data_IF_814612397494
#
_entry.id   IF_814612397494
#
_cell.length_a   1.000
_cell.length_b   1.000
_cell.length_c   1.000
_cell.angle_alpha   90.00
_cell.angle_beta   90.00
_cell.angle_gamma   90.00
#
_symmetry.space_group_name_H-M   'P 1'
#
loop_
_entity.id
_entity.type
_entity.pdbx_description
1 polymer ?
#
# COMPACT_ATOMS: atom_id res chain seq x y z
N UNK A 1 39.33 -47.56 1.77
CA UNK A 1 38.95 -47.45 0.35
C UNK A 1 37.60 -46.09 0.11
N UNK A 2 37.68 -45.52 -0.03
CA UNK A 2 36.59 -44.21 -0.32
C UNK A 2 35.71 -44.85 -1.03
N UNK A 3 34.49 -44.98 -0.20
CA UNK A 3 33.40 -45.42 -1.13
C UNK A 3 32.97 -44.65 -1.73
N UNK A 4 33.24 -44.85 -3.00
CA UNK A 4 32.53 -43.77 -4.23
C UNK A 4 30.78 -43.69 -4.09
N UNK A 5 30.13 -43.45 -3.71
CA UNK A 5 28.72 -43.35 -4.15
C UNK A 5 28.27 -42.88 -5.81
N UNK A 6 27.57 -43.46 -6.21
CA UNK A 6 27.03 -43.27 -7.38
C UNK A 6 25.72 -42.90 -7.53
N UNK A 7 24.77 -42.26 -8.43
CA UNK A 7 23.19 -42.16 -8.86
C UNK A 7 23.14 -42.82 -10.77
N UNK A 8 22.13 -43.42 -10.66
CA UNK A 8 21.56 -43.64 -12.13
C UNK A 8 20.98 -43.08 -12.68
N UNK A 9 21.39 -42.13 -14.22
CA UNK A 9 20.23 -41.29 -14.61
C UNK A 9 19.59 -41.94 -15.81
N UNK A 10 18.85 -41.57 -15.98
CA UNK A 10 18.41 -41.81 -18.23
C UNK A 10 17.56 -40.60 -18.51
N UNK A 11 17.54 -40.71 -19.80
CA UNK A 11 17.01 -39.48 -20.38
C UNK A 11 16.17 -39.96 -21.24
N UNK A 12 15.64 -40.93 -21.49
CA UNK A 12 14.59 -41.85 -22.57
C UNK A 12 14.82 -42.51 -23.66
N UNK A 13 16.59 -42.21 -23.74
CA UNK A 13 17.41 -43.20 -24.81
C UNK A 13 16.53 -44.61 -25.09
N UNK A 14 16.46 -45.14 -26.01
CA UNK A 14 16.47 -46.35 -26.38
C UNK A 14 17.33 -47.09 -26.76
N UNK A 15 17.94 -48.41 -26.25
CA UNK A 15 18.85 -49.05 -27.06
C UNK A 15 18.38 -49.83 -28.78
N UNK A 16 19.89 -49.59 -28.99
CA UNK A 16 20.21 -50.37 -30.57
C UNK A 16 18.72 -50.91 -31.01
N UNK A 17 18.32 -50.78 -31.76
CA UNK A 17 17.29 -51.97 -32.39
C UNK A 17 15.62 -52.16 -31.92
N UNK A 18 15.87 -51.55 -30.70
CA UNK A 18 14.42 -51.70 -29.35
C UNK A 18 13.07 -50.82 -29.82
N UNK A 19 12.39 -51.08 -30.23
CA UNK A 19 10.75 -50.14 -30.39
C UNK A 19 10.33 -49.81 -28.65
N UNK A 20 10.18 -48.45 -28.80
CA UNK A 20 9.46 -48.08 -27.41
C UNK A 20 8.53 -48.59 -26.65
N UNK A 21 7.48 -49.43 -27.46
CA UNK A 21 6.63 -49.96 -26.92
C UNK A 21 7.46 -51.37 -25.94
N UNK A 22 7.91 -52.13 -26.38
CA UNK A 22 9.12 -53.13 -25.94
C UNK A 22 9.38 -52.51 -24.50
N UNK A 23 10.80 -51.03 -24.52
CA UNK A 23 11.06 -50.55 -24.02
C UNK A 23 10.27 -50.42 -22.58
N UNK A 24 8.93 -49.75 -22.85
CA UNK A 24 7.93 -49.22 -21.80
C UNK A 24 7.43 -51.06 -20.75
N UNK A 25 7.32 -51.47 -21.71
CA UNK A 25 6.64 -52.73 -20.99
C UNK A 25 7.98 -53.42 -20.24
N UNK A 26 9.19 -53.51 -21.20
CA UNK A 26 10.59 -54.53 -20.20
C UNK A 26 10.90 -52.97 -18.86
N UNK A 27 10.66 -52.29 -18.93
CA UNK A 27 10.71 -51.32 -17.74
C UNK A 27 9.38 -50.76 -16.72
N UNK A 28 8.57 -51.47 -17.15
CA UNK A 28 7.06 -51.42 -16.80
C UNK A 28 7.58 -52.76 -15.49
N UNK A 29 7.68 -53.61 -16.20
CA UNK A 29 8.17 -55.01 -15.58
C UNK A 29 9.38 -55.40 -14.40
N UNK A 30 9.74 -54.60 -14.61
CA UNK A 30 11.83 -54.47 -13.69
C UNK A 30 11.19 -53.46 -12.69
N UNK A 31 10.39 -52.80 -12.52
CA UNK A 31 9.94 -51.50 -11.53
C UNK A 31 8.55 -51.95 -10.81
N UNK A 32 7.82 -53.39 -11.61
CA UNK A 32 6.42 -53.22 -10.80
C UNK A 32 5.15 -52.54 -10.95
N UNK A 33 5.71 -51.90 -12.16
CA UNK A 33 4.21 -50.47 -12.54
C UNK A 33 3.73 -50.70 -13.55
N UNK A 34 2.54 -49.86 -13.24
CA UNK A 34 2.23 -50.03 -14.38
C UNK A 34 2.92 -48.89 -15.69
N UNK A 35 2.46 -49.54 -16.98
CA UNK A 35 3.11 -48.96 -18.16
C UNK A 35 2.40 -47.11 -18.15
N UNK A 36 1.29 -46.89 -17.59
CA UNK A 36 0.99 -45.74 -17.74
C UNK A 36 2.38 -44.60 -16.92
N UNK A 37 2.44 -45.25 -15.77
CA UNK A 37 3.64 -44.47 -14.96
C UNK A 37 5.02 -44.54 -15.66
N UNK A 38 5.33 -45.09 -16.62
CA UNK A 38 6.32 -45.35 -17.38
C UNK A 38 6.57 -44.58 -18.25
N UNK A 39 5.42 -44.14 -19.13
CA UNK A 39 5.76 -43.36 -20.09
C UNK A 39 5.61 -41.64 -19.79
N UNK A 40 5.75 -41.30 -18.58
CA UNK A 40 6.38 -40.10 -18.31
C UNK A 40 7.91 -40.39 -18.08
N UNK A 41 8.45 -41.67 -17.82
CA UNK A 41 9.84 -41.43 -18.03
C UNK A 41 10.68 -40.77 -19.23
N UNK A 42 9.75 -41.05 -20.68
CA UNK A 42 10.41 -40.95 -22.03
C UNK A 42 10.33 -39.76 -22.41
N UNK A 43 10.13 -38.89 -21.91
CA UNK A 43 9.81 -37.16 -22.03
C UNK A 43 11.04 -36.77 -22.45
N UNK A 44 11.93 -37.06 -22.51
CA UNK A 44 13.24 -36.30 -23.60
C UNK A 44 14.20 -35.53 -22.28
N UNK A 45 13.59 -36.02 -21.03
CA UNK A 45 14.46 -35.57 -19.36
C UNK A 45 14.91 -36.46 -18.66
N UNK A 46 16.29 -35.56 -18.53
CA UNK A 46 17.12 -36.82 -17.70
C UNK A 46 16.49 -37.37 -15.85
N UNK A 47 16.18 -37.99 -15.53
CA UNK A 47 15.19 -38.50 -14.21
C UNK A 47 16.45 -39.13 -14.02
N UNK A 48 16.73 -39.22 -12.42
CA UNK A 48 17.52 -40.08 -11.99
C UNK A 48 16.52 -41.28 -11.39
N UNK A 49 17.16 -42.52 -11.17
CA UNK A 49 16.54 -43.97 -11.10
C UNK A 49 16.21 -44.12 -9.57
N UNK A 50 18.13 -43.97 -9.22
CA UNK A 50 18.68 -44.53 -7.88
C UNK A 50 19.81 -43.87 -7.16
N UNK A 51 19.75 -43.46 -6.59
CA UNK A 51 21.28 -42.28 -6.03
C UNK A 51 21.82 -43.22 -4.98
N UNK A 52 23.01 -42.82 -4.07
CA UNK A 52 23.47 -43.13 -3.09
C UNK A 52 23.67 -44.53 -3.01
N UNK A 53 24.43 -45.27 -4.26
CA UNK A 53 24.52 -46.47 -4.14
C UNK A 53 26.06 -46.83 -4.81
N UNK A 54 26.68 -48.26 -4.31
CA UNK A 54 28.06 -48.71 -4.94
C UNK A 54 28.42 -48.96 -6.30
N UNK A 55 29.57 -49.08 -6.31
CA UNK A 55 30.07 -49.53 -7.79
C UNK A 55 29.80 -50.31 -8.20
N UNK A 56 29.62 -51.81 -7.78
CA UNK A 56 28.70 -52.89 -7.88
C UNK A 56 27.51 -52.67 -8.35
N UNK A 57 26.64 -52.07 -7.34
CA UNK A 57 25.32 -52.25 -7.58
C UNK A 57 25.26 -51.20 -8.56
N UNK A 58 25.38 -50.40 -8.67
CA UNK A 58 25.23 -49.28 -9.91
C UNK A 58 25.13 -49.91 -11.48
N UNK A 59 26.67 -50.78 -11.60
CA UNK A 59 26.80 -51.22 -12.65
C UNK A 59 25.54 -52.98 -13.00
N UNK A 60 25.01 -53.50 -11.88
CA UNK A 60 23.98 -54.22 -11.78
C UNK A 60 22.38 -53.67 -12.28
N UNK A 61 22.80 -51.99 -12.12
CA UNK A 61 21.51 -51.64 -12.49
C UNK A 61 21.49 -51.05 -13.86
N UNK A 62 22.66 -50.44 -14.47
CA UNK A 62 22.41 -50.20 -15.78
C UNK A 62 22.31 -51.45 -16.72
N UNK A 63 22.90 -52.63 -16.40
CA UNK A 63 22.88 -53.60 -17.29
C UNK A 63 21.09 -54.24 -17.09
N UNK A 64 20.35 -54.16 -16.07
CA UNK A 64 18.98 -54.32 -15.88
C UNK A 64 18.26 -53.43 -16.70
N UNK A 65 18.99 -52.56 -16.65
CA UNK A 65 17.86 -51.30 -17.49
C UNK A 65 18.36 -51.58 -19.07
N UNK A 66 19.48 -51.87 -19.38
CA UNK A 66 19.60 -52.09 -21.08
C UNK A 66 18.94 -53.39 -21.69
N UNK A 67 18.58 -54.88 -20.40
CA UNK A 67 18.20 -55.40 -21.06
C UNK A 67 16.85 -55.36 -20.87
N UNK A 68 16.16 -53.76 -20.42
CA UNK A 68 14.99 -53.66 -20.57
C UNK A 68 14.98 -53.00 -21.54
N UNK A 69 15.76 -52.71 -22.68
CA UNK A 69 15.51 -52.25 -23.85
C UNK A 69 16.33 -50.21 -23.47
N UNK A 70 16.46 -49.81 -22.55
CA UNK A 70 16.92 -48.35 -21.98
C UNK A 70 18.42 -48.07 -21.97
N UNK A 71 18.66 -46.97 -22.11
CA UNK A 71 20.12 -46.42 -21.87
C UNK A 71 20.36 -45.96 -20.92
N UNK A 72 20.94 -46.23 -20.22
CA UNK A 72 21.20 -45.56 -18.29
C UNK A 72 22.78 -45.32 -18.67
N UNK A 73 23.20 -44.10 -17.78
CA UNK A 73 24.22 -43.68 -17.29
C UNK A 73 24.52 -43.59 -15.98
N UNK A 74 25.73 -43.98 -15.51
CA UNK A 74 26.03 -44.32 -13.84
C UNK A 74 27.26 -42.90 -14.19
N UNK A 75 26.68 -41.52 -13.23
CA UNK A 75 27.41 -41.06 -12.89
C UNK A 75 27.95 -40.95 -11.30
N UNK A 76 29.36 -40.14 -10.72
CA UNK A 76 29.31 -39.68 -9.69
C UNK A 76 28.40 -39.04 -9.11
N UNK A 77 27.79 -39.41 -7.59
CA UNK A 77 26.92 -38.75 -6.79
C UNK A 77 27.46 -37.81 -6.05
N UNK A 78 28.09 -36.69 -6.16
CA UNK A 78 29.23 -35.69 -5.81
C UNK A 78 28.73 -35.29 -4.23
N UNK A 79 27.24 -35.13 -4.16
CA UNK A 79 26.78 -35.05 -3.29
C UNK A 79 25.93 -35.90 -2.29
N UNK A 80 26.15 -36.80 -2.54
CA UNK A 80 26.52 -38.59 -1.37
C UNK A 80 27.90 -38.79 -0.48
N UNK A 81 28.65 -38.54 -1.48
CA UNK A 81 30.74 -37.85 -1.52
C UNK A 81 30.73 -36.82 -0.70
N UNK A 82 29.72 -35.89 -0.30
CA UNK A 82 30.41 -35.01 0.56
C UNK A 82 29.66 -35.20 2.47
N UNK A 83 30.04 -36.42 2.67
CA UNK A 83 29.60 -36.49 4.12
C UNK A 83 30.69 -36.23 4.41
N UNK A 84 30.15 -34.75 5.93
CA UNK A 84 30.63 -34.62 7.10
C UNK A 84 31.29 -35.49 8.16
N UNK A 85 32.20 -35.46 7.91
CA UNK A 85 33.39 -35.82 9.23
C UNK A 85 33.11 -34.85 10.05
N UNK A 86 32.39 -34.91 11.66
CA UNK A 86 32.90 -33.96 12.71
C UNK A 86 34.19 -33.66 13.12
N UNK A 87 34.89 -33.17 12.68
CA UNK A 87 36.05 -31.94 13.38
C UNK A 87 35.77 -32.16 14.76
N UNK A 88 36.40 -32.85 15.82
CA UNK A 88 36.01 -32.58 16.85
C UNK A 88 37.30 -31.16 17.16
N UNK A 89 36.36 -30.14 17.74
CA UNK A 89 36.53 -28.55 18.03
C UNK A 89 37.86 -28.46 19.23
N UNK A 90 38.91 -28.33 18.85
CA UNK A 90 39.45 -27.83 19.15
C UNK A 90 40.04 -26.74 19.26
N UNK A 91 39.29 -25.29 19.94
CA UNK A 91 39.43 -24.27 20.02
C UNK A 91 41.05 -23.71 20.29
N UNK A 92 41.93 -23.26 19.42
CA UNK A 92 42.55 -22.06 19.77
C UNK A 92 41.68 -20.53 20.40
N UNK A 93 42.34 -20.02 21.41
CA UNK A 93 41.96 -18.89 22.28
C UNK A 93 42.83 -18.05 21.50
N UNK A 94 42.24 -17.26 21.04
CA UNK A 94 42.68 -15.98 20.07
C UNK A 94 41.95 -14.75 20.58
N UNK A 95 42.84 -13.55 20.99
CA UNK A 95 42.27 -11.93 20.77
C UNK A 95 40.62 -11.78 20.75
N UNK A 96 40.22 -11.09 21.55
CA UNK A 96 38.34 -10.45 21.26
C UNK A 96 39.08 -8.93 20.72
N UNK A 97 39.36 -9.42 19.21
CA UNK A 97 38.99 -7.77 18.86
C UNK A 97 37.69 -7.71 18.42
N UNK A 98 36.92 -6.57 18.75
CA UNK A 98 35.33 -6.36 18.47
C UNK A 98 35.08 -5.18 17.16
N UNK A 99 34.08 -5.87 16.75
CA UNK A 99 33.92 -5.17 15.69
C UNK A 99 31.85 -4.87 16.11
N UNK A 100 31.50 -3.90 15.05
CA UNK A 100 30.24 -3.30 14.90
C UNK A 100 29.47 -4.13 14.08
N UNK A 101 28.18 -4.93 13.59
CA UNK A 101 27.46 -5.72 12.76
C UNK A 101 26.88 -4.43 11.67
N UNK A 102 27.16 -4.53 10.69
CA UNK A 102 26.96 -3.32 9.41
C UNK A 102 25.28 -3.41 9.16
N UNK A 103 24.55 -4.45 9.71
CA UNK A 103 23.15 -4.75 9.62
C UNK A 103 22.11 -4.11 10.80
N UNK A 104 22.57 -4.78 12.28
CA UNK A 104 22.30 -4.22 13.30
C UNK A 104 22.36 -3.18 14.16
N UNK A 105 23.73 -2.91 14.07
CA UNK A 105 25.00 -1.80 14.86
C UNK A 105 25.18 -2.44 16.09
N UNK A 106 24.83 -4.04 16.09
CA UNK A 106 25.63 -4.68 17.71
C UNK A 106 26.93 -4.79 17.63
N UNK A 107 27.46 -4.30 18.72
CA UNK A 107 28.96 -4.44 19.41
C UNK A 107 29.23 -6.05 19.56
N UNK A 108 29.48 -6.60 18.99
CA UNK A 108 29.94 -8.08 19.05
C UNK A 108 31.52 -8.30 18.77
N UNK A 109 32.44 -9.81 19.78
CA UNK A 109 33.45 -10.20 19.35
C UNK A 109 33.34 -10.33 17.79
N UNK A 110 34.40 -10.39 17.13
CA UNK A 110 34.71 -10.84 15.62
C UNK A 110 34.30 -11.93 15.40
N UNK A 111 33.55 -12.18 14.56
CA UNK A 111 33.17 -13.29 14.66
C UNK A 111 31.92 -13.68 12.83
N UNK A 112 32.24 -14.75 12.45
CA UNK A 112 31.19 -14.96 11.18
C UNK A 112 30.25 -14.66 10.99
N UNK A 113 29.25 -14.90 11.94
CA UNK A 113 27.87 -14.54 12.10
C UNK A 113 27.90 -13.57 12.90
N UNK A 114 26.65 -12.86 13.09
CA UNK A 114 26.26 -11.52 13.91
C UNK A 114 25.32 -12.71 14.76
N UNK A 115 25.79 -12.72 16.12
CA UNK A 115 25.08 -13.08 17.38
C UNK A 115 23.35 -12.36 17.82
N UNK A 116 23.37 -10.92 17.29
CA UNK A 116 22.04 -10.84 17.62
C UNK A 116 20.63 -11.23 16.00
N UNK A 117 21.34 -10.62 14.76
CA UNK A 117 20.86 -10.81 13.80
C UNK A 117 20.75 -11.63 12.82
N UNK A 118 22.11 -12.47 13.03
CA UNK A 118 21.78 -13.71 12.56
C UNK A 118 22.40 -13.77 10.79
N UNK A 119 23.06 -12.65 10.41
CA UNK A 119 24.28 -12.75 9.15
C UNK A 119 24.92 -13.24 9.24
N UNK A 120 25.50 -13.58 7.97
CA UNK A 120 27.02 -14.06 7.59
C UNK A 120 27.41 -12.42 7.54
N UNK A 121 28.79 -11.71 8.04
CA UNK A 121 29.24 -10.32 8.29
C UNK A 121 29.95 -9.90 6.95
N UNK A 122 31.08 -11.32 6.39
CA UNK A 122 31.72 -11.34 5.57
C UNK A 122 30.73 -11.42 4.23
N UNK A 123 29.67 -12.31 4.18
CA UNK A 123 28.90 -12.19 2.88
C UNK A 123 27.65 -11.04 2.59
N UNK A 124 27.38 -10.11 3.70
CA UNK A 124 26.72 -9.68 3.67
C UNK A 124 27.10 -7.76 3.06
N UNK A 125 28.73 -7.83 3.35
CA UNK A 125 29.65 -6.60 3.02
C UNK A 125 30.03 -6.83 1.87
N UNK A 126 30.33 -8.11 1.07
CA UNK A 126 30.33 -8.16 -0.66
C UNK A 126 29.02 -8.15 -1.00
N UNK A 127 27.60 -8.41 -0.66
CA UNK A 127 26.62 -7.91 -1.26
C UNK A 127 26.54 -6.60 -1.26
N UNK A 128 26.56 -5.45 0.12
CA UNK A 128 26.63 -4.40 -0.24
C UNK A 128 27.70 -3.92 -0.99
N UNK A 129 28.82 -3.82 -1.04
CA UNK A 129 29.53 -3.62 -2.02
C UNK A 129 29.00 -4.22 -3.63
N UNK A 130 28.49 -5.16 -4.21
CA UNK A 130 28.24 -5.11 -5.15
C UNK A 130 26.82 -4.57 -5.86
N UNK A 131 26.12 -4.25 -4.28
CA UNK A 131 24.76 -3.73 -4.56
C UNK A 131 24.95 -2.27 -4.61
N UNK A 132 25.93 -1.82 -4.54
CA UNK A 132 26.85 0.13 -4.78
C UNK A 132 27.19 -0.31 -6.05
N UNK A 133 28.05 -1.24 -6.54
CA UNK A 133 28.52 -1.11 -8.04
C UNK A 133 27.44 -1.26 -9.01
N UNK A 134 26.59 -1.90 -8.83
CA UNK A 134 25.24 -2.08 -9.73
C UNK A 134 24.29 -0.79 -9.67
N UNK A 135 23.89 0.01 -8.85
CA UNK A 135 23.41 1.64 -8.66
C UNK A 135 24.27 2.53 -9.58
N UNK A 136 25.64 2.34 -9.61
CA UNK A 136 26.89 2.97 -10.05
C UNK A 136 26.53 2.96 -11.82
N UNK A 137 26.35 1.21 -12.03
CA UNK A 137 26.15 1.01 -13.48
C UNK A 137 25.15 1.04 -14.15
N UNK A 138 23.88 0.73 -13.05
CA UNK A 138 22.58 1.41 -13.70
C UNK A 138 22.16 2.18 -14.51
N UNK A 139 22.70 3.61 -13.65
CA UNK A 139 23.02 4.77 -14.16
C UNK A 139 23.45 5.31 -15.92
N UNK A 140 24.36 4.27 -15.91
CA UNK A 140 25.23 4.20 -17.79
C UNK A 140 24.91 3.34 -18.57
N UNK A 141 24.00 2.07 -18.05
CA UNK A 141 23.45 1.53 -18.72
C UNK A 141 22.26 1.72 -19.61
N UNK A 142 22.55 1.79 -21.37
CA UNK A 142 21.30 2.01 -22.49
C UNK A 142 20.08 1.43 -22.24
N UNK A 143 20.18 0.23 -21.46
CA UNK A 143 18.78 -0.57 -21.22
C UNK A 143 18.62 -0.84 -19.75
N UNK A 144 19.15 0.25 -19.44
CA UNK A 144 18.14 0.42 -18.09
C UNK A 144 16.79 0.44 -17.98
N UNK A 145 15.90 -0.29 -17.25
CA UNK A 145 14.73 -0.14 -17.49
C UNK A 145 14.51 1.11 -16.76
N UNK A 146 13.74 2.23 -17.26
CA UNK A 146 13.28 3.50 -16.80
C UNK A 146 12.97 2.96 -15.58
N UNK A 147 13.48 3.37 -14.25
CA UNK A 147 12.69 3.85 -12.90
C UNK A 147 12.47 4.65 -12.73
N UNK A 148 10.40 4.27 -12.49
CA UNK A 148 9.97 5.10 -12.48
C UNK A 148 9.85 5.99 -10.83
N UNK A 149 10.30 7.16 -11.30
CA UNK A 149 10.48 8.00 -9.64
C UNK A 149 8.96 7.87 -9.51
N UNK A 150 8.72 7.11 -8.73
CA UNK A 150 7.47 7.39 -7.95
C UNK A 150 7.86 8.41 -6.58
N UNK A 151 7.30 9.61 -7.28
CA UNK A 151 7.36 10.93 -6.66
C UNK A 151 6.69 10.25 -5.65
N UNK A 152 7.14 9.84 -4.43
CA UNK A 152 6.66 9.47 -2.88
C UNK A 152 6.01 11.56 -2.92
N UNK A 153 4.49 11.66 -3.37
CA UNK A 153 3.82 12.28 -3.19
C UNK A 153 4.02 13.05 -2.09
N UNK A 154 4.80 13.83 -1.90
CA UNK A 154 5.06 14.98 -0.60
C UNK A 154 3.45 15.77 -0.96
N UNK A 155 2.52 15.10 -0.64
CA UNK A 155 1.24 15.68 -1.04
C UNK A 155 1.34 17.07 -1.67
N UNK A 156 1.47 17.72 -2.54
CA UNK A 156 1.66 19.10 -2.99
C UNK A 156 0.69 19.83 -2.01
N UNK A 157 0.69 20.26 -1.29
CA UNK A 157 -0.32 20.57 -0.26
C UNK A 157 -0.99 22.18 -0.50
N UNK A 158 -2.31 22.09 -0.98
CA UNK A 158 -2.93 23.09 -1.73
C UNK A 158 -3.18 24.60 -0.53
N UNK A 159 -2.20 25.41 -1.54
CA UNK A 159 -2.30 26.85 -0.53
C UNK A 159 -3.34 27.19 0.14
N UNK A 160 -3.73 27.80 1.36
CA UNK A 160 -4.79 27.87 1.59
C UNK A 160 -5.57 29.67 1.31
N UNK A 161 -6.03 30.60 0.35
CA UNK A 161 -6.21 31.61 -0.55
C UNK A 161 -7.39 31.72 0.68
N UNK A 162 -7.25 33.18 1.08
CA UNK A 162 -8.13 33.62 2.03
C UNK A 162 -9.11 34.08 0.88
N UNK A 163 -9.02 35.14 0.08
CA UNK A 163 -9.46 35.49 -1.02
C UNK A 163 -9.72 34.60 -2.08
N UNK A 164 -10.76 34.92 -3.10
CA UNK A 164 -10.79 34.61 -4.42
C UNK A 164 -11.63 33.38 -4.30
N UNK A 165 -11.90 33.01 -4.98
CA UNK A 165 -12.64 31.25 -5.36
C UNK A 165 -11.57 30.27 -5.94
N UNK A 166 -10.50 30.67 -6.03
CA UNK A 166 -9.07 29.44 -6.46
C UNK A 166 -8.98 28.80 -4.94
N UNK A 167 -8.05 27.48 -5.27
CA UNK A 167 -8.28 26.26 -4.13
C UNK A 167 -9.54 25.77 -3.53
N UNK A 168 -9.15 25.27 -2.50
CA UNK A 168 -10.06 24.47 -1.79
C UNK A 168 -10.31 24.18 -0.43
N UNK A 169 -11.34 24.02 0.06
CA UNK A 169 -11.44 23.87 1.11
C UNK A 169 -12.62 22.66 1.99
N UNK A 170 -11.35 22.06 2.74
CA UNK A 170 -12.51 20.76 3.01
C UNK A 170 -13.55 20.96 4.01
N UNK A 171 -14.25 19.71 4.23
CA UNK A 171 -15.45 19.97 5.11
C UNK A 171 -15.51 20.64 6.39
N UNK A 172 -14.56 20.06 7.46
CA UNK A 172 -14.45 20.77 8.72
C UNK A 172 -14.36 22.12 8.65
N UNK A 173 -13.48 22.33 7.52
CA UNK A 173 -13.13 24.16 7.45
C UNK A 173 -13.83 25.21 6.91
N UNK A 174 -14.54 24.64 6.23
CA UNK A 174 -16.25 25.27 5.32
C UNK A 174 -17.35 25.08 6.56
N UNK A 175 -17.34 24.09 7.47
CA UNK A 175 -18.20 24.06 8.47
C UNK A 175 -17.72 25.05 9.85
N UNK A 176 -16.76 25.20 9.94
CA UNK A 176 -16.09 26.01 11.18
C UNK A 176 -15.79 27.45 10.79
N UNK A 177 -15.59 27.88 9.51
CA UNK A 177 -15.45 28.92 8.39
C UNK A 177 -17.07 29.38 8.46
N UNK A 178 -18.17 28.58 8.16
CA UNK A 178 -19.16 29.17 8.25
C UNK A 178 -20.09 29.71 9.75
N UNK A 179 -19.24 28.85 10.49
CA UNK A 179 -19.96 29.25 11.84
C UNK A 179 -19.21 30.71 12.39
N UNK A 180 -17.87 31.04 12.17
CA UNK A 180 -17.16 32.68 11.87
C UNK A 180 -17.71 33.77 11.22
N UNK A 181 -18.05 33.48 9.84
CA UNK A 181 -19.08 34.25 8.86
C UNK A 181 -20.28 34.63 9.81
N UNK A 182 -21.40 33.93 10.10
CA UNK A 182 -22.33 33.75 10.83
C UNK A 182 -21.87 35.03 12.15
N UNK A 183 -21.37 34.20 12.67
CA UNK A 183 -20.94 35.20 13.84
C UNK A 183 -20.77 36.47 13.98
N UNK A 184 -19.77 36.84 12.42
CA UNK A 184 -19.01 37.72 12.00
C UNK A 184 -20.50 38.77 11.99
N UNK A 185 -21.11 38.24 10.85
CA UNK A 185 -21.89 39.00 10.43
C UNK A 185 -23.24 39.53 10.76
N UNK A 186 -23.77 38.50 11.97
CA UNK A 186 -25.06 38.42 12.79
C UNK A 186 -24.67 40.44 13.63
N UNK A 187 -23.85 40.72 14.11
CA UNK A 187 -23.50 42.47 14.63
C UNK A 187 -23.97 43.32 13.88
N UNK A 188 -23.26 42.76 12.05
CA UNK A 188 -23.63 44.19 11.30
C UNK A 188 -25.06 43.91 10.64
N UNK A 189 -25.80 43.27 10.88
CA UNK A 189 -27.12 42.74 10.16
C UNK A 189 -27.78 43.01 11.38
N UNK A 190 -27.84 43.34 12.60
CA UNK A 190 -28.09 43.67 13.69
C UNK A 190 -28.16 45.05 14.12
N UNK A 191 -27.19 45.92 13.31
CA UNK A 191 -26.90 46.99 13.70
C UNK A 191 -27.51 48.04 12.43
N UNK A 192 -27.80 47.11 11.12
CA UNK A 192 -28.52 47.37 10.14
C UNK A 192 -29.85 47.16 10.26
N UNK A 193 -30.20 46.24 11.00
CA UNK A 193 -31.88 46.30 11.68
C UNK A 193 -31.96 47.56 12.19
N UNK A 194 -31.16 47.89 13.13
CA UNK A 194 -31.40 49.04 14.29
C UNK A 194 -31.41 50.21 13.64
N UNK A 195 -30.81 50.69 12.57
CA UNK A 195 -30.44 51.89 12.04
C UNK A 195 -31.73 52.04 10.79
N UNK A 196 -32.19 50.43 10.56
CA UNK A 196 -33.72 51.32 9.32
C UNK A 196 -34.96 51.43 10.50
N UNK A 197 -34.52 50.69 11.37
CA UNK A 197 -35.78 51.87 12.30
C UNK A 197 -35.56 53.38 12.62
N UNK A 198 -34.33 53.53 12.78
CA UNK A 198 -34.31 55.23 12.76
C UNK A 198 -34.32 55.70 11.28
N UNK A 199 -33.69 55.09 10.71
CA UNK A 199 -33.94 55.60 8.86
C UNK A 199 -34.23 54.46 8.15
N UNK A 200 -34.99 54.51 7.46
CA UNK A 200 -35.26 53.24 5.88
C UNK A 200 -34.20 53.99 5.15
N UNK A 201 -33.78 55.00 4.72
CA UNK A 201 -32.73 55.04 3.87
C UNK A 201 -31.39 54.42 4.36
N UNK A 202 -31.29 55.26 5.45
CA UNK A 202 -29.81 54.81 5.80
C UNK A 202 -29.38 53.50 6.67
N UNK A 203 -30.69 52.81 7.20
CA UNK A 203 -30.76 51.50 7.63
C UNK A 203 -30.74 50.79 5.89
N UNK A 204 -31.92 50.65 4.99
CA UNK A 204 -31.70 50.03 3.66
C UNK A 204 -30.32 49.83 3.13
N UNK A 205 -29.62 51.35 2.96
CA UNK A 205 -28.47 51.40 2.25
C UNK A 205 -27.45 49.91 3.12
N UNK A 206 -27.14 50.48 4.56
CA UNK A 206 -26.15 49.55 5.68
C UNK A 206 -26.47 48.25 5.42
N UNK A 207 -28.05 47.55 5.42
CA UNK A 207 -28.64 46.60 5.23
C UNK A 207 -28.28 45.49 3.63
N UNK A 208 -28.06 46.63 3.15
CA UNK A 208 -28.27 46.18 1.42
C UNK A 208 -26.41 45.89 1.21
N UNK A 209 -25.85 46.50 1.71
CA UNK A 209 -23.91 46.80 1.55
C UNK A 209 -23.63 45.63 2.40
N UNK A 210 -24.26 45.68 3.72
CA UNK A 210 -24.10 44.32 4.83
C UNK A 210 -24.25 42.73 3.68
N UNK A 211 -25.30 42.95 3.44
CA UNK A 211 -26.25 41.50 2.34
C UNK A 211 -25.13 41.75 1.22
N UNK A 212 -24.72 42.40 0.42
CA UNK A 212 -23.65 42.27 -0.64
C UNK A 212 -22.89 42.02 -0.32
N UNK A 213 -21.98 42.00 0.97
CA UNK A 213 -21.00 41.64 1.41
C UNK A 213 -20.72 40.41 2.01
N UNK A 214 -21.50 39.66 2.47
CA UNK A 214 -22.37 38.50 3.13
C UNK A 214 -22.23 37.95 1.81
N UNK A 215 -22.82 38.04 0.91
CA UNK A 215 -22.95 37.28 -0.32
C UNK A 215 -21.95 37.05 -1.14
N UNK A 216 -20.95 37.85 -0.92
CA UNK A 216 -19.60 37.79 -1.86
C UNK A 216 -18.94 36.77 -0.80
N UNK A 217 -18.54 37.28 0.57
CA UNK A 217 -17.74 35.73 1.18
C UNK A 217 -18.41 34.63 1.06
N UNK A 218 -19.74 34.43 1.06
CA UNK A 218 -20.22 33.33 1.19
C UNK A 218 -20.00 32.36 -0.21
N UNK A 219 -20.16 32.95 -1.59
CA UNK A 219 -20.32 32.70 -2.22
C UNK A 219 -18.68 31.98 -2.85
N UNK A 220 -17.70 32.60 -2.03
CA UNK A 220 -16.44 32.33 -2.09
C UNK A 220 -16.08 31.25 -1.25
N UNK A 221 -16.50 30.83 -0.10
CA UNK A 221 -16.75 29.62 0.42
C UNK A 221 -17.24 28.39 0.53
N UNK A 222 -18.34 28.91 -0.49
CA UNK A 222 -19.39 27.50 -1.24
C UNK A 222 -18.78 27.15 -2.25
N UNK A 223 -17.86 28.19 -3.04
CA UNK A 223 -17.53 27.75 -4.31
C UNK A 223 -16.13 27.04 -4.55
N UNK A 224 -15.60 27.46 -3.20
CA UNK A 224 -13.68 26.56 -2.43
C UNK A 224 -14.09 25.24 -2.20
N UNK A 225 -15.69 24.98 -1.88
CA UNK A 225 -15.86 23.73 -0.91
C UNK A 225 -16.53 22.91 -2.36
N UNK A 226 -17.37 23.78 -3.06
CA UNK A 226 -17.75 22.57 -4.36
C UNK A 226 -15.92 22.19 -5.12
N UNK A 227 -15.09 23.08 -5.12
CA UNK A 227 -14.07 22.63 -5.57
C UNK A 227 -13.20 21.54 -4.82
N UNK A 228 -13.77 21.44 -3.34
CA UNK A 228 -12.94 20.34 -2.79
C UNK A 228 -13.59 19.18 -3.07
N UNK A 229 -15.44 19.06 -3.71
CA UNK A 229 -15.67 18.07 -4.27
C UNK A 229 -15.33 17.24 -5.82
N UNK A 230 -14.64 18.34 -5.97
CA UNK A 230 -14.37 18.54 -7.33
C UNK A 230 -15.70 19.00 -8.85
N UNK A 231 -16.77 19.54 -8.02
CA UNK A 231 -17.64 19.99 -8.73
C UNK A 231 -17.57 21.57 -9.25
N UNK A 232 -18.37 22.14 -10.22
CA UNK A 232 -17.98 23.92 -10.61
C UNK A 232 -19.04 24.08 -9.78
N UNK A 233 -18.38 25.45 -9.27
CA UNK A 233 -18.86 26.59 -8.46
C UNK A 233 -20.28 26.82 -9.00
N UNK A 234 -20.83 26.75 -10.46
CA UNK A 234 -22.08 27.25 -10.88
C UNK A 234 -23.03 26.36 -10.24
N UNK A 235 -22.51 25.16 -9.91
CA UNK A 235 -23.80 24.52 -9.19
C UNK A 235 -24.02 24.81 -7.68
N UNK A 236 -23.76 26.40 -7.51
CA UNK A 236 -24.29 27.16 -6.18
C UNK A 236 -25.61 27.90 -6.57
N UNK A 237 -25.68 28.42 -7.87
CA UNK A 237 -27.22 28.66 -8.96
C UNK A 237 -28.62 27.85 -8.17
N UNK A 238 -28.14 26.19 -7.55
CA UNK A 238 -29.47 25.27 -7.51
C UNK A 238 -29.93 26.32 -5.76
N UNK A 239 -28.79 26.65 -5.12
CA UNK A 239 -28.90 27.10 -3.78
C UNK A 239 -29.98 28.42 -3.43
N UNK A 240 -30.67 29.38 -4.79
CA UNK A 240 -31.77 30.10 -5.30
C UNK A 240 -32.80 29.47 -5.07
N UNK A 241 -33.22 27.98 -5.28
CA UNK A 241 -34.37 27.55 -5.17
C UNK A 241 -34.97 27.16 -3.79
N UNK A 242 -35.79 27.17 -2.98
CA UNK A 242 -35.68 27.10 -1.49
C UNK A 242 -35.29 26.03 -1.32
N UNK A 243 -36.77 24.67 -1.47
CA UNK A 243 -36.69 23.55 -1.08
C UNK A 243 -35.02 22.50 -1.78
N UNK A 244 -34.92 22.69 -2.82
CA UNK A 244 -33.85 22.19 -3.25
C UNK A 244 -32.71 22.31 -3.07
N UNK A 245 -32.40 23.74 -3.01
CA UNK A 245 -31.36 24.48 -2.77
C UNK A 245 -30.82 24.04 -1.26
N UNK A 246 -32.30 23.89 -0.18
CA UNK A 246 -31.29 23.74 1.06
C UNK A 246 -31.19 22.17 1.30
N UNK A 247 -31.91 21.27 0.26
CA UNK A 247 -31.10 19.81 0.42
C UNK A 247 -30.11 20.26 -0.19
N UNK A 248 -29.55 20.53 -1.26
CA UNK A 248 -28.07 20.56 -1.87
C UNK A 248 -26.94 21.11 -0.73
N UNK A 249 -27.39 22.32 0.16
CA UNK A 249 -26.69 22.71 0.79
C UNK A 249 -26.27 21.76 2.13
N UNK A 250 -27.18 21.20 2.33
CA UNK A 250 -27.33 20.11 3.45
C UNK A 250 -25.99 18.85 2.39
N UNK A 251 -26.27 18.64 1.48
CA UNK A 251 -25.37 17.80 0.53
C UNK A 251 -24.17 18.07 0.73
N UNK A 252 -23.91 19.11 0.10
CA UNK A 252 -22.09 19.64 0.29
C UNK A 252 -21.53 19.74 1.78
N UNK A 253 -22.47 19.91 2.75
CA UNK A 253 -22.09 19.96 3.92
C UNK A 253 -21.95 18.30 4.61
N UNK A 254 -22.22 17.49 3.77
CA UNK A 254 -21.94 15.90 4.34
C UNK A 254 -20.82 15.57 3.71
N UNK A 255 -20.87 15.63 2.17
CA UNK A 255 -20.21 14.55 1.34
C UNK A 255 -18.40 14.64 1.87
N UNK A 256 -17.57 13.96 1.54
CA UNK A 256 -16.37 13.79 1.41
C UNK A 256 -16.07 14.46 0.21
N UNK A 257 -14.81 15.13 -0.11
CA UNK A 257 -13.79 15.76 -0.53
C UNK A 257 -12.90 14.97 -1.31
N UNK A 258 -12.33 14.55 -2.61
CA UNK A 258 -11.46 14.34 -2.90
C UNK A 258 -10.51 14.38 -2.64
N UNK A 259 -9.86 12.66 -2.35
CA UNK A 259 -8.63 12.49 -1.60
C UNK A 259 -7.28 12.87 -2.11
N UNK A 260 -7.39 13.00 -3.30
CA UNK A 260 -6.20 13.59 -4.15
C UNK A 260 -6.15 15.03 -4.81
N UNK A 261 -5.36 14.85 -5.49
CA UNK A 261 -5.41 16.12 -6.82
C UNK A 261 -6.69 15.88 -7.42
N UNK A 262 -7.52 17.65 -7.61
CA UNK A 262 -8.26 17.33 -8.48
C UNK A 262 -8.53 18.75 -9.47
N UNK A 263 -9.19 18.97 -10.16
CA UNK A 263 -8.79 19.92 -11.61
C UNK A 263 -9.18 21.23 -10.74
N UNK A 264 -9.23 21.69 -9.62
CA UNK A 264 -9.11 23.17 -8.90
C UNK A 264 -7.75 22.67 -7.99
N UNK A 265 -6.84 21.90 -8.14
CA UNK A 265 -5.83 22.05 -7.43
C UNK A 265 -5.46 20.57 -6.35
N UNK A 266 -4.56 20.93 -5.80
CA UNK A 266 -4.18 19.82 -4.80
C UNK A 266 -4.73 20.03 -3.27
N UNK A 267 -4.91 18.48 -2.72
CA UNK A 267 -5.99 18.72 -1.56
C UNK A 267 -5.56 19.58 -0.48
N UNK A 268 -6.19 20.24 0.10
CA UNK A 268 -6.41 20.88 1.27
C UNK A 268 -5.25 20.18 2.60
N UNK A 269 -5.18 21.34 2.96
CA UNK A 269 -4.04 20.69 4.42
C UNK A 269 -4.56 20.47 5.31
N UNK A 270 -4.60 19.24 6.45
CA UNK A 270 -4.59 19.32 7.19
C UNK A 270 -5.04 20.07 8.63
N UNK A 271 -6.32 19.76 8.73
CA UNK A 271 -7.04 20.79 10.04
C UNK A 271 -5.70 20.73 11.10
N UNK A 272 -6.21 22.24 11.51
CA UNK A 272 -5.72 22.80 12.81
C UNK A 272 -6.63 22.36 13.77
N UNK A 273 -5.60 22.57 15.34
CA UNK A 273 -6.37 22.17 16.26
C UNK A 273 -7.72 23.16 16.77
N UNK A 274 -7.18 24.22 16.06
CA UNK A 274 -8.61 25.28 16.58
C UNK A 274 -9.58 25.37 15.52
N UNK A 275 -9.45 24.44 14.22
CA UNK A 275 -10.76 24.00 13.46
C UNK A 275 -11.39 22.98 13.77
N UNK A 276 -10.73 22.12 14.49
CA UNK A 276 -11.15 21.00 15.08
C UNK A 276 -12.34 21.33 16.19
N UNK A 277 -11.67 22.59 17.61
CA UNK A 277 -12.30 22.27 18.17
C UNK A 277 -13.45 23.85 18.31
N UNK A 278 -13.46 24.34 16.89
CA UNK A 278 -14.95 25.36 16.41
C UNK A 278 -15.57 24.31 15.97
N UNK A 279 -15.40 23.34 15.19
CA UNK A 279 -16.14 22.30 14.68
C UNK A 279 -16.55 21.28 15.60
N UNK A 280 -16.62 20.94 16.36
CA UNK A 280 -17.13 20.14 17.77
C UNK A 280 -17.73 21.50 18.38
N UNK A 281 -17.50 22.53 18.48
CA UNK A 281 -18.79 23.69 19.05
C UNK A 281 -19.65 23.85 18.49
N UNK A 282 -19.83 23.35 17.28
CA UNK A 282 -20.74 23.99 16.41
C UNK A 282 -21.45 22.87 16.40
N UNK A 283 -21.01 21.58 16.54
CA UNK A 283 -21.66 20.28 16.32
C UNK A 283 -22.42 20.20 17.54
N UNK A 284 -21.93 20.73 18.72
CA UNK A 284 -22.89 21.20 20.04
C UNK A 284 -23.43 21.83 20.32
N UNK A 285 -23.44 23.03 19.71
CA UNK A 285 -24.38 24.29 19.70
C UNK A 285 -25.59 23.68 18.53
N UNK A 286 -25.56 23.54 17.25
CA UNK A 286 -26.88 22.40 16.71
C UNK A 286 -27.40 21.65 17.40
N UNK A 287 -27.17 20.67 18.19
CA UNK A 287 -27.58 19.48 19.06
C UNK A 287 -28.10 19.79 19.95
N UNK A 288 -27.82 21.05 20.93
CA UNK A 288 -28.35 21.58 22.29
C UNK A 288 -29.19 22.47 21.37
N UNK A 289 -29.01 23.45 20.75
CA UNK A 289 -30.41 23.81 19.92
C UNK A 289 -31.46 22.96 19.15
N UNK A 290 -31.49 22.06 18.99
CA UNK A 290 -32.25 20.48 18.54
C UNK A 290 -33.13 20.27 19.37
N UNK A 291 -32.61 19.73 20.55
CA UNK A 291 -32.23 19.32 21.89
C UNK A 291 -33.94 20.47 22.49
N UNK A 292 -33.00 21.48 22.71
CA UNK A 292 -34.17 22.41 23.84
C UNK A 292 -35.22 22.38 22.41
N UNK A 293 -35.38 22.85 21.12
CA UNK A 293 -36.30 23.31 20.05
C UNK A 293 -37.20 22.04 20.43
N UNK A 294 -36.99 20.43 20.67
CA UNK A 294 -37.71 19.34 20.88
C UNK A 294 -38.78 19.44 22.20
N UNK A 295 -37.43 19.89 22.98
CA UNK A 295 -38.05 20.12 24.57
C UNK A 295 -39.33 21.14 24.25
N UNK A 296 -39.13 22.43 24.20
CA UNK A 296 -39.94 23.76 23.72
C UNK A 296 -41.26 23.52 23.09
N UNK A 297 -41.02 22.77 21.69
CA UNK A 297 -42.02 21.89 21.10
C UNK A 297 -42.77 20.61 21.76
N UNK A 298 -42.52 20.28 22.48
CA UNK A 298 -43.57 18.92 23.42
C UNK A 298 -43.80 20.16 24.80
N UNK A 299 -43.17 20.71 25.34
CA UNK A 299 -43.56 21.86 26.29
C UNK A 299 -44.89 22.11 25.73
N UNK A 300 -44.76 23.27 24.90
CA UNK A 300 -45.87 23.42 24.19
C UNK A 300 -47.19 23.13 23.64
N UNK A 301 -46.82 21.72 23.40
CA UNK A 301 -47.83 20.77 22.99
C UNK A 301 -48.88 20.60 24.34
N UNK A 302 -48.15 19.97 25.24
CA UNK A 302 -48.90 19.96 27.11
C UNK A 302 -49.32 20.94 27.05
N UNK A 303 -48.77 22.51 27.08
CA UNK A 303 -49.49 23.80 27.92
C UNK A 303 -50.78 24.17 26.76
N UNK A 304 -50.71 24.40 25.20
CA UNK A 304 -51.52 24.25 24.40
C UNK A 304 -52.89 23.32 24.15
N UNK A 305 -52.59 22.09 24.76
CA UNK A 305 -53.96 22.01 24.98
C UNK A 305 -54.64 21.66 25.90
N UNK A 306 -55.17 22.59 26.66
CA UNK A 306 -55.86 23.29 27.23
C UNK A 306 -56.95 24.57 27.15
N UNK A 307 -57.02 24.57 25.96
CA UNK A 307 -57.83 25.80 25.64
C UNK A 307 -58.65 24.99 24.49
#
# INVERSE_FOLDING_TARGET
MSDTHYKITMDGSLAPGVTLDFAQEGLARLFKKDVSVIKHLFSGKKITIKRDINASQADKYVEALFSAGVIAHKEVDLAANLSLEAISSDSPEQDSEQMICPKCATEQALHETCQHCGIVIAKFNSYQAQASNLTKAASVSPYASPTATIEQDTAEVGELSIWGVEGRIGRMRYIAWSMVFMFAMAPAMLISMLAFKASVLFGGLLMTVAGVAAMIIGIQISVKRLHDIGWSGWLLLISLIPVVGSIFQLLIFVLPGSQGNNRYGAPAPANSTAVKVLFWIWVALLSSGFVLGIISGMLGAMLGGQY
#
